data_IF_586296733839
#
_entry.id   IF_586296733839
#
_cell.length_a   1.000
_cell.length_b   1.000
_cell.length_c   1.000
_cell.angle_alpha   90.00
_cell.angle_beta   90.00
_cell.angle_gamma   90.00
#
_symmetry.space_group_name_H-M   'P 1'
#
loop_
_entity.id
_entity.type
_entity.pdbx_description
1 polymer ?
#
# COMPACT_ATOMS: atom_id res chain seq x y z
N UNK A 1 5.96 21.19 5.15
CA UNK A 1 5.01 20.93 6.09
C UNK A 1 5.38 20.05 7.50
N UNK A 2 4.96 20.37 8.68
CA UNK A 2 5.24 19.67 9.84
C UNK A 2 3.51 19.33 10.40
N UNK A 3 3.25 18.32 9.78
CA UNK A 3 1.62 17.80 10.90
C UNK A 3 2.33 17.28 11.76
N UNK A 4 1.52 17.38 13.10
CA UNK A 4 1.32 16.96 14.48
C UNK A 4 0.96 15.15 14.24
N UNK A 5 1.09 14.36 13.17
CA UNK A 5 0.76 13.41 12.98
C UNK A 5 1.65 12.04 12.65
N UNK A 6 1.65 11.00 13.46
CA UNK A 6 2.56 10.07 12.99
C UNK A 6 3.14 9.45 11.90
N UNK A 7 2.01 9.94 11.22
CA UNK A 7 1.91 9.31 9.23
C UNK A 7 1.11 10.58 8.57
N UNK A 8 1.52 10.81 7.10
CA UNK A 8 1.07 11.93 6.37
C UNK A 8 1.24 11.19 5.08
N UNK A 9 0.09 10.58 4.46
CA UNK A 9 0.47 10.27 2.99
C UNK A 9 -0.28 10.77 1.80
N UNK A 10 0.36 11.76 1.01
CA UNK A 10 -0.14 12.67 0.28
C UNK A 10 -0.41 11.78 -1.16
N UNK A 11 -1.69 12.18 -2.50
CA UNK A 11 -1.84 11.40 -3.41
C UNK A 11 -1.81 12.45 -4.15
N UNK A 12 -0.92 12.72 -5.23
CA UNK A 12 -0.90 13.47 -6.60
C UNK A 12 -1.51 13.80 -7.41
N UNK A 13 -2.37 13.30 -7.91
CA UNK A 13 -2.97 13.52 -9.70
C UNK A 13 -2.23 14.24 -10.38
N UNK A 14 -1.17 13.68 -11.40
CA UNK A 14 -0.58 14.40 -12.58
C UNK A 14 -1.22 13.92 -13.98
N UNK A 15 -2.29 13.59 -13.41
CA UNK A 15 -3.21 13.40 -14.52
C UNK A 15 -2.59 12.26 -15.81
N UNK A 16 -1.29 11.97 -16.18
CA UNK A 16 -0.73 10.69 -16.47
C UNK A 16 -0.59 9.37 -15.17
N UNK A 17 -0.62 9.88 -14.29
CA UNK A 17 -0.69 8.92 -13.42
C UNK A 17 -0.80 9.91 -11.82
N UNK A 18 -0.35 8.33 -10.58
CA UNK A 18 -0.47 9.11 -9.83
C UNK A 18 1.17 9.06 -8.75
N UNK A 19 1.31 10.28 -7.85
CA UNK A 19 2.33 10.73 -7.26
C UNK A 19 2.17 9.81 -5.66
N UNK A 20 2.45 9.20 -4.94
CA UNK A 20 2.63 8.78 -3.16
C UNK A 20 3.54 9.59 -2.80
N UNK A 21 3.51 10.21 -1.92
CA UNK A 21 4.15 10.58 -1.35
C UNK A 21 4.04 11.09 0.59
N UNK A 22 4.87 9.74 1.32
CA UNK A 22 4.75 9.30 2.74
C UNK A 22 5.65 10.06 3.89
N UNK A 23 5.17 10.78 4.36
CA UNK A 23 6.04 11.39 5.93
C UNK A 23 5.45 10.65 6.76
N UNK A 24 6.15 10.06 7.29
CA UNK A 24 6.19 9.26 8.92
C UNK A 24 7.36 9.46 9.68
N UNK A 25 6.68 9.02 10.78
CA UNK A 25 8.05 8.74 11.75
C UNK A 25 8.73 8.01 11.49
N UNK A 26 10.49 8.24 11.82
CA UNK A 26 10.89 6.75 11.45
C UNK A 26 10.97 5.48 11.61
N UNK A 27 10.04 4.87 12.81
CA UNK A 27 9.57 3.95 13.13
C UNK A 27 8.92 3.00 12.34
N UNK A 28 7.96 4.01 11.46
CA UNK A 28 6.96 3.33 10.74
C UNK A 28 7.16 2.64 8.96
N UNK A 29 8.29 3.67 9.04
CA UNK A 29 9.15 2.81 7.13
C UNK A 29 7.93 3.37 6.31
N UNK A 30 8.66 5.11 5.68
CA UNK A 30 7.96 5.58 4.32
C UNK A 30 7.35 4.43 3.35
N UNK A 31 8.66 3.96 3.48
CA UNK A 31 8.65 2.82 1.82
C UNK A 31 7.76 1.96 1.86
N UNK A 32 7.26 1.34 3.19
CA UNK A 32 6.70 -0.07 3.47
C UNK A 32 4.92 0.98 3.40
N UNK A 33 4.54 2.07 4.52
CA UNK A 33 3.73 2.64 3.51
C UNK A 33 2.89 3.07 2.15
N UNK A 34 4.13 3.48 1.45
CA UNK A 34 4.15 3.47 -0.24
C UNK A 34 3.98 2.25 -0.54
N UNK A 35 4.41 1.30 -0.09
CA UNK A 35 4.61 -0.35 -1.13
C UNK A 35 2.70 -0.50 -1.06
N UNK A 36 2.41 -0.53 0.55
CA UNK A 36 0.75 -1.52 1.10
C UNK A 36 0.07 -0.29 0.41
N UNK A 37 -0.03 0.82 -0.14
CA UNK A 37 -0.70 1.78 -0.80
C UNK A 37 -0.96 1.53 -2.67
N UNK A 38 0.58 1.20 -3.14
CA UNK A 38 0.55 0.71 -4.26
C UNK A 38 -0.17 -0.66 -4.63
N UNK A 39 0.06 -1.56 -3.71
CA UNK A 39 -0.62 -2.62 -4.21
C UNK A 39 -2.22 -2.76 -3.91
N UNK A 40 -2.66 -1.90 -2.47
CA UNK A 40 -3.98 -1.76 -2.68
C UNK A 40 -4.75 -0.97 -3.84
N UNK A 41 -3.72 -0.25 -3.81
CA UNK A 41 -4.03 0.74 -6.17
C UNK A 41 -4.09 -0.32 -6.99
N UNK A 42 -3.32 -0.90 -7.34
CA UNK A 42 -2.88 -1.61 -8.24
C UNK A 42 -3.89 -3.03 -8.15
N UNK A 43 -4.67 -3.28 -6.83
CA UNK A 43 -5.49 -4.56 -6.72
C UNK A 43 -6.56 -3.86 -6.96
N UNK A 44 -6.93 -2.87 -6.35
CA UNK A 44 -8.27 -2.00 -6.49
C UNK A 44 -8.88 -1.92 -8.04
N UNK A 45 -7.79 -1.35 -8.92
CA UNK A 45 -7.55 -1.52 -10.01
C UNK A 45 -7.99 -2.85 -10.82
N UNK A 46 -7.31 -3.60 -10.79
CA UNK A 46 -7.65 -4.68 -11.10
C UNK A 46 -8.95 -5.60 -10.67
N UNK A 47 -9.35 -5.43 -10.35
CA UNK A 47 -11.16 -5.79 -9.06
C UNK A 47 -11.84 -5.19 -9.98
N UNK A 48 -11.63 -3.95 -10.38
CA UNK A 48 -12.42 -3.02 -11.18
C UNK A 48 -12.87 -3.16 -12.48
N UNK A 49 -11.70 -4.00 -13.07
CA UNK A 49 -11.16 -4.24 -14.17
C UNK A 49 -11.77 -5.53 -14.61
N UNK A 50 -11.87 -6.37 -14.07
CA UNK A 50 -12.08 -7.64 -13.80
C UNK A 50 -13.89 -8.11 -13.10
N UNK A 51 -13.75 -7.81 -11.86
CA UNK A 51 -14.85 -7.94 -11.24
C UNK A 51 -15.30 -7.00 -10.05
N UNK A 52 -16.26 -6.10 -10.90
CA UNK A 52 -16.03 -4.67 -9.89
C UNK A 52 -17.07 -4.81 -8.76
N UNK A 53 -17.86 -6.10 -8.97
CA UNK A 53 -18.58 -6.40 -7.54
C UNK A 53 -17.82 -6.84 -6.39
N UNK A 54 -16.48 -7.16 -6.77
CA UNK A 54 -15.01 -7.51 -5.36
C UNK A 54 -15.52 -6.21 -4.33
N UNK A 55 -15.90 -7.63 -3.16
CA UNK A 55 -15.93 -6.37 -1.94
C UNK A 55 -14.05 -5.90 -1.52
N UNK A 56 -14.15 -4.48 -1.13
CA UNK A 56 -13.04 -3.56 -0.85
C UNK A 56 -12.17 -4.96 0.41
N UNK A 57 -12.83 -5.73 0.87
CA UNK A 57 -12.02 -6.52 2.10
C UNK A 57 -11.52 -7.61 1.85
N UNK A 58 -11.72 -8.07 0.39
CA UNK A 58 -11.05 -9.09 0.02
C UNK A 58 -9.70 -8.99 -0.88
N UNK A 59 -9.65 -7.37 -1.49
CA UNK A 59 -8.04 -6.49 -1.87
C UNK A 59 -7.22 -6.85 -0.52
N UNK A 60 -6.50 -7.45 -1.48
CA UNK A 60 -4.94 -7.75 -0.06
C UNK A 60 -4.35 -5.84 -0.61
N UNK A 61 -3.92 -5.56 0.80
CA UNK A 61 -3.20 -4.11 0.53
C UNK A 61 -0.97 -4.46 0.99
N UNK A 62 -0.97 -5.85 1.07
CA UNK A 62 0.44 -6.59 1.26
C UNK A 62 1.17 -6.99 0.10
N UNK A 63 2.39 -6.37 0.20
CA UNK A 63 3.40 -6.66 -0.91
C UNK A 63 3.60 -8.30 -1.12
N UNK A 64 3.66 -8.83 -2.15
CA UNK A 64 4.10 -9.94 -2.50
C UNK A 64 5.32 -10.62 -1.82
N UNK A 65 6.29 -9.45 -1.99
CA UNK A 65 7.43 -10.01 -0.98
C UNK A 65 7.47 -9.99 0.95
N UNK A 66 6.63 -9.02 1.33
CA UNK A 66 6.25 -9.20 2.55
C UNK A 66 5.14 -10.33 2.99
N UNK A 67 4.41 -10.65 2.12
CA UNK A 67 3.71 -11.78 2.10
C UNK A 67 4.49 -12.86 2.11
N UNK A 68 5.05 -13.25 1.47
CA UNK A 68 6.56 -14.60 1.59
C UNK A 68 7.14 -14.60 2.80
N UNK A 69 7.17 -13.41 3.33
CA UNK A 69 8.63 -13.40 4.48
C UNK A 69 7.58 -13.67 5.45
N UNK A 70 6.22 -13.37 5.75
CA UNK A 70 5.00 -13.50 6.75
C UNK A 70 4.82 -15.04 6.73
N UNK A 71 4.27 -16.03 5.23
CA UNK A 71 4.28 -16.84 5.40
C UNK A 71 5.03 -17.98 5.60
N UNK A 72 6.35 -17.83 4.66
CA UNK A 72 7.68 -18.31 4.60
C UNK A 72 9.01 -18.25 5.72
N UNK A 73 9.70 -17.48 5.55
CA UNK A 73 10.79 -16.99 6.15
C UNK A 73 10.50 -16.93 7.88
N UNK A 74 9.18 -16.14 8.33
CA UNK A 74 8.55 -16.28 9.58
C UNK A 74 8.63 -17.83 10.13
N UNK A 75 8.33 -18.36 9.26
CA UNK A 75 7.60 -20.17 10.15
C UNK A 75 8.23 -20.64 9.61
N UNK A 76 9.72 -20.92 9.24
CA UNK A 76 10.50 -21.76 8.69
C UNK A 76 11.95 -22.08 10.23
N UNK A 77 11.28 -22.09 11.38
CA UNK A 77 10.96 -22.67 12.44
C UNK A 77 10.58 -23.55 13.49
#
# INVERSE_FOLDING_TARGET
ERTNYPLTLNVDDLGEGFSLTALVVSSIGAQRVCGYMHTALENLLTALEQTPETSLQGLSILPAVEREQLLVAFNDT
#
